data_IF_013118462325
#
_entry.id   IF_013118462325
#
_cell.length_a   1.000
_cell.length_b   1.000
_cell.length_c   1.000
_cell.angle_alpha   90.00
_cell.angle_beta   90.00
_cell.angle_gamma   90.00
#
_symmetry.space_group_name_H-M   'P 1'
#
loop_
_entity.id
_entity.type
_entity.pdbx_description
1 polymer ?
#
# COMPACT_ATOMS: atom_id res chain seq x y z
N UNK A 1 13.81 -18.14 14.04
CA UNK A 1 13.63 -19.21 14.03
C UNK A 1 12.44 -19.42 12.79
N UNK A 2 12.68 -20.27 11.37
CA UNK A 2 11.96 -20.73 10.86
C UNK A 2 10.57 -21.49 11.52
N UNK A 3 9.44 -21.06 11.60
CA UNK A 3 8.51 -21.33 12.05
C UNK A 3 7.39 -22.25 11.11
N UNK A 4 7.70 -23.57 10.35
CA UNK A 4 7.30 -23.87 9.36
C UNK A 4 5.58 -24.44 9.80
N UNK A 5 5.19 -23.79 8.77
CA UNK A 5 3.21 -23.80 8.74
C UNK A 5 2.98 -25.04 8.28
N UNK A 6 2.05 -26.11 9.42
CA UNK A 6 1.50 -26.90 9.21
C UNK A 6 0.44 -27.69 9.40
N UNK A 7 -0.18 -26.77 10.40
CA UNK A 7 -1.87 -26.73 10.46
C UNK A 7 -2.81 -25.64 10.30
N UNK A 8 -3.80 -25.92 10.15
CA UNK A 8 -5.24 -24.72 9.87
C UNK A 8 -5.46 -24.06 10.31
N UNK A 9 -4.14 -23.95 11.73
CA UNK A 9 -4.74 -22.87 12.69
C UNK A 9 -3.57 -21.67 12.96
N UNK A 10 -2.51 -22.37 12.36
CA UNK A 10 -1.53 -21.41 11.82
C UNK A 10 -0.92 -20.65 10.36
N UNK A 11 -1.87 -21.35 8.94
CA UNK A 11 -2.64 -20.70 8.39
C UNK A 11 -3.24 -19.87 8.60
N UNK A 12 -4.16 -19.54 9.30
CA UNK A 12 -5.51 -18.71 9.57
C UNK A 12 -4.38 -17.45 10.12
N UNK A 13 -3.89 -17.75 11.17
CA UNK A 13 -3.20 -16.81 11.79
C UNK A 13 -2.23 -16.27 11.06
N UNK A 14 -1.46 -16.57 10.21
CA UNK A 14 -0.89 -15.95 8.60
C UNK A 14 -1.25 -15.91 7.96
N UNK A 15 -3.05 -15.80 7.87
CA UNK A 15 -3.92 -15.10 6.89
C UNK A 15 -4.36 -13.65 7.94
N UNK A 16 -4.46 -13.92 8.95
CA UNK A 16 -4.68 -12.81 9.81
C UNK A 16 -3.49 -11.74 9.61
N UNK A 17 -2.43 -12.17 10.12
CA UNK A 17 -1.27 -11.19 10.50
C UNK A 17 -1.46 -10.41 9.05
N UNK A 18 -1.29 -11.48 7.90
CA UNK A 18 -0.99 -11.02 6.78
C UNK A 18 -2.33 -9.83 6.23
N UNK A 19 -3.50 -9.48 6.58
CA UNK A 19 -4.48 -8.40 6.41
C UNK A 19 -3.83 -6.93 7.67
N UNK A 20 -3.64 -7.45 8.53
CA UNK A 20 -2.72 -6.91 9.88
C UNK A 20 -1.65 -5.84 9.02
N UNK A 21 -0.23 -6.69 8.88
CA UNK A 21 0.67 -5.88 8.02
C UNK A 21 0.07 -5.08 7.20
N UNK A 22 -0.29 -5.64 6.41
CA UNK A 22 -0.31 -5.19 4.90
C UNK A 22 -1.73 -3.94 5.16
N UNK A 23 -2.76 -3.84 5.75
CA UNK A 23 -3.02 -2.62 6.64
C UNK A 23 -1.81 -1.82 7.34
N UNK A 24 -1.12 -2.02 7.98
CA UNK A 24 0.05 -1.40 8.19
C UNK A 24 1.06 -0.94 7.29
N UNK A 25 1.56 -1.56 6.37
CA UNK A 25 2.33 -1.03 5.26
C UNK A 25 1.18 0.18 4.06
N UNK A 26 -0.18 -0.07 4.42
CA UNK A 26 -0.96 0.93 3.67
C UNK A 26 -0.68 2.19 4.44
N UNK A 27 -0.64 2.40 5.33
CA UNK A 27 -0.48 3.63 6.35
C UNK A 27 0.36 3.89 6.66
N UNK A 28 1.54 3.39 6.35
CA UNK A 28 3.00 3.97 6.25
C UNK A 28 3.58 4.39 5.01
N UNK A 29 2.97 3.82 4.26
CA UNK A 29 3.19 4.27 2.21
C UNK A 29 2.38 5.27 2.15
N UNK A 30 1.56 5.24 3.14
CA UNK A 30 0.36 7.24 2.39
C UNK A 30 1.00 8.28 3.41
N UNK A 31 1.81 7.81 4.81
CA UNK A 31 2.41 8.70 5.40
C UNK A 31 3.60 9.20 4.78
N UNK A 32 4.40 8.12 4.42
CA UNK A 32 5.59 8.48 3.39
C UNK A 32 5.76 9.20 2.06
N UNK A 33 4.23 9.08 1.86
CA UNK A 33 3.75 10.17 0.06
C UNK A 33 3.43 11.24 0.66
N UNK A 34 2.32 11.48 1.85
CA UNK A 34 2.29 12.57 2.49
C UNK A 34 3.40 13.59 2.52
N UNK A 35 4.63 12.82 3.32
CA UNK A 35 6.15 13.18 3.55
C UNK A 35 6.74 13.99 2.29
N UNK A 36 6.57 13.25 1.66
CA UNK A 36 7.44 13.33 0.44
C UNK A 36 6.74 14.18 -0.85
N UNK A 37 5.43 14.23 -0.40
CA UNK A 37 4.65 15.51 -0.71
C UNK A 37 5.03 16.94 -0.73
N UNK A 38 4.87 16.94 0.89
CA UNK A 38 5.12 17.74 1.85
C UNK A 38 6.52 18.65 1.28
N UNK A 39 7.57 17.63 1.09
CA UNK A 39 9.12 18.30 1.21
C UNK A 39 9.35 18.70 -0.49
N UNK A 40 8.39 18.44 -1.24
CA UNK A 40 8.60 19.15 -2.97
C UNK A 40 8.39 20.37 -2.76
N UNK A 41 8.87 20.95 -3.50
CA UNK A 41 9.10 22.82 -2.99
C UNK A 41 7.88 23.10 -4.01
N UNK A 42 7.37 23.90 -3.18
CA UNK A 42 6.07 25.22 -4.05
C UNK A 42 6.74 25.78 -4.77
N UNK A 43 7.25 25.25 -6.04
CA UNK A 43 7.12 26.32 -6.88
C UNK A 43 5.83 26.02 -8.32
N UNK A 44 5.52 27.03 -9.02
CA UNK A 44 4.30 27.56 -9.32
C UNK A 44 4.61 26.94 -10.75
N UNK A 45 5.35 26.04 -11.10
CA UNK A 45 5.45 25.43 -12.27
C UNK A 45 4.36 24.22 -12.41
N UNK A 46 4.12 24.27 -13.76
CA UNK A 46 3.18 23.00 -14.27
C UNK A 46 3.59 21.96 -14.02
N UNK A 47 4.98 21.58 -14.21
CA UNK A 47 5.66 20.19 -13.51
C UNK A 47 5.48 19.40 -12.26
N UNK A 48 5.28 20.72 -10.97
CA UNK A 48 5.63 19.75 -9.72
C UNK A 48 3.87 19.45 -9.20
N UNK A 49 2.86 19.93 -9.80
CA UNK A 49 1.72 18.90 -9.54
C UNK A 49 1.75 17.81 -10.08
N UNK A 50 2.05 17.67 -11.21
CA UNK A 50 2.85 16.20 -11.97
C UNK A 50 2.88 14.90 -11.09
N UNK A 51 4.47 15.72 -11.11
CA UNK A 51 5.56 15.03 -10.16
C UNK A 51 5.20 14.65 -8.76
N UNK A 52 4.08 15.47 -8.21
CA UNK A 52 3.64 15.03 -6.53
C UNK A 52 2.66 13.71 -7.40
N UNK A 53 1.85 13.74 -7.65
CA UNK A 53 0.80 12.75 -8.45
C UNK A 53 0.87 11.56 -8.99
N UNK A 54 2.56 11.99 -9.60
CA UNK A 54 3.37 10.43 -9.98
C UNK A 54 3.94 9.91 -8.83
N UNK A 55 4.60 10.48 -7.95
CA UNK A 55 5.44 10.36 -6.67
C UNK A 55 4.37 9.02 -6.28
N UNK A 56 3.15 9.58 -5.67
CA UNK A 56 1.97 9.15 -4.94
C UNK A 56 1.49 7.93 -5.93
N UNK A 57 1.21 7.89 -7.27
CA UNK A 57 0.85 6.67 -7.44
C UNK A 57 2.09 5.41 -7.42
N UNK A 58 3.77 6.15 -7.63
CA UNK A 58 4.54 5.26 -7.36
C UNK A 58 4.32 4.29 -6.10
N UNK A 59 4.56 5.26 -5.14
CA UNK A 59 4.79 5.11 -3.88
C UNK A 59 3.59 3.51 -3.21
N UNK A 60 2.02 4.41 -3.88
CA UNK A 60 0.83 3.19 -3.97
C UNK A 60 1.48 1.83 -4.35
N UNK A 61 1.69 1.66 -5.70
CA UNK A 61 2.20 0.72 -6.36
C UNK A 61 3.08 -0.28 -5.68
N UNK A 62 4.83 0.57 -5.41
CA UNK A 62 5.32 -0.16 -5.25
C UNK A 62 5.31 -0.58 -3.57
N UNK A 63 4.20 -0.05 -2.59
CA UNK A 63 4.53 -0.76 -1.51
C UNK A 63 3.78 -1.92 -1.39
N UNK A 64 2.62 -1.55 -2.19
CA UNK A 64 1.57 -2.71 -2.10
C UNK A 64 1.95 -4.10 -3.03
N UNK A 65 2.67 -3.92 -4.10
CA UNK A 65 3.54 -4.75 -4.50
C UNK A 65 4.95 -4.98 -3.87
N UNK A 66 5.15 -4.20 -3.21
CA UNK A 66 6.57 -4.78 -2.58
C UNK A 66 6.19 -5.74 -1.12
N UNK A 67 5.09 -5.59 -1.07
CA UNK A 67 4.26 -6.53 0.37
C UNK A 67 3.80 -7.44 0.39
N UNK A 68 3.31 -7.70 -0.99
CA UNK A 68 2.53 -8.99 -1.76
C UNK A 68 4.34 -9.75 -1.95
N UNK A 69 5.18 -9.18 -2.43
CA UNK A 69 6.44 -10.25 -2.99
C UNK A 69 6.65 -10.76 -1.44
N UNK A 70 7.10 -9.60 -0.78
CA UNK A 70 7.27 -10.13 0.37
C UNK A 70 6.53 -11.55 0.67
N UNK A 71 5.53 -11.81 0.85
CA UNK A 71 4.53 -13.08 1.27
C UNK A 71 4.74 -13.96 0.43
N UNK A 72 5.11 -13.52 -0.65
CA UNK A 72 5.46 -14.34 -2.17
C UNK A 72 6.74 -15.11 -1.62
N UNK A 73 8.03 -14.45 -1.07
CA UNK A 73 9.21 -15.05 -1.27
C UNK A 73 9.48 -15.70 0.00
N UNK A 74 8.84 -14.64 1.30
CA UNK A 74 9.22 -15.20 2.49
C UNK A 74 8.46 -16.23 3.50
N UNK A 75 6.98 -16.05 3.12
CA UNK A 75 6.29 -16.63 3.93
C UNK A 75 5.57 -18.00 3.48
N UNK A 76 5.44 -17.74 2.08
CA UNK A 76 5.11 -19.11 0.94
C UNK A 76 6.01 -20.23 0.78
N UNK A 77 7.30 -19.61 1.29
CA UNK A 77 7.88 -21.36 1.33
C UNK A 77 8.00 -21.65 2.35
N UNK A 78 7.43 -21.69 3.60
CA UNK A 78 7.40 -21.67 5.02
C UNK A 78 6.44 -22.46 5.03
N UNK A 79 5.22 -22.41 3.74
CA UNK A 79 4.18 -23.34 4.25
C UNK A 79 4.42 -24.83 3.76
N UNK A 80 4.54 -25.96 4.48
CA UNK A 80 4.88 -27.35 3.31
C UNK A 80 3.48 -28.04 2.66
N UNK A 81 2.41 -27.42 3.25
CA UNK A 81 1.83 -28.04 2.38
C UNK A 81 0.97 -27.38 1.13
N UNK A 82 0.68 -27.92 -0.30
CA UNK A 82 0.32 -27.09 -1.43
C UNK A 82 -0.90 -26.47 -1.51
N UNK A 83 -1.99 -27.31 -0.66
CA UNK A 83 -3.50 -26.82 -0.91
C UNK A 83 -3.46 -25.52 0.07
N UNK A 84 -2.67 -25.11 1.72
CA UNK A 84 -1.85 -24.25 2.18
C UNK A 84 -1.54 -22.80 1.76
N UNK A 85 -0.70 -23.46 0.40
CA UNK A 85 -0.16 -22.11 -0.04
C UNK A 85 -0.82 -21.20 -0.76
N UNK A 86 -1.99 -22.36 -1.61
CA UNK A 86 -2.95 -21.68 -2.14
C UNK A 86 -3.80 -20.77 -1.52
N UNK A 87 -3.99 -21.68 -0.42
CA UNK A 87 -5.32 -20.34 0.68
C UNK A 87 -4.51 -19.48 0.96
N UNK A 88 -2.80 -19.17 1.40
CA UNK A 88 -2.29 -18.00 1.68
C UNK A 88 -2.20 -17.26 0.45
N UNK A 89 -1.65 -17.78 -0.91
CA UNK A 89 -1.79 -16.97 -2.18
C UNK A 89 -2.71 -16.30 -2.35
N UNK A 90 -3.88 -17.24 -2.54
CA UNK A 90 -5.46 -16.30 -2.65
C UNK A 90 -5.46 -14.89 -1.69
N UNK A 91 -5.27 -15.28 -0.29
CA UNK A 91 -5.55 -14.08 0.50
C UNK A 91 -4.07 -13.21 0.26
N UNK A 92 -3.36 -13.48 -0.07
CA UNK A 92 -2.11 -12.35 -0.42
C UNK A 92 -2.91 -11.82 -1.23
N UNK A 93 -3.21 -12.14 -2.49
CA UNK A 93 -3.65 -11.58 -3.62
C UNK A 93 -4.70 -10.64 -3.11
N UNK A 94 -5.92 -10.58 -2.20
CA UNK A 94 -6.39 -9.59 -1.69
C UNK A 94 -6.53 -9.18 -0.70
N UNK A 95 -5.62 -9.18 -0.20
CA UNK A 95 -4.84 -8.05 0.55
C UNK A 95 -3.74 -6.99 -0.10
N UNK A 96 -3.55 -7.53 -1.60
CA UNK A 96 -2.85 -6.47 -2.49
C UNK A 96 -3.66 -5.87 -2.55
N UNK A 97 -4.94 -6.16 -3.13
CA UNK A 97 -6.04 -5.39 -3.86
C UNK A 97 -6.53 -4.45 -2.75
N UNK A 98 -6.66 -4.76 -1.78
CA UNK A 98 -7.35 -4.27 -0.28
C UNK A 98 -6.36 -3.18 -0.12
N UNK A 99 -5.18 -3.08 0.28
CA UNK A 99 -4.05 -2.71 0.66
C UNK A 99 -3.55 -1.35 -0.16
N UNK A 100 -3.59 -1.66 -1.95
CA UNK A 100 -3.78 -0.80 -3.02
C UNK A 100 -4.98 0.03 -3.01
N UNK A 101 -5.93 -0.54 -3.07
CA UNK A 101 -7.62 -0.11 -3.26
C UNK A 101 -7.30 1.52 -2.07
N UNK A 102 -7.36 0.73 -0.96
CA UNK A 102 -7.95 1.67 0.34
C UNK A 102 -6.56 2.65 0.45
N UNK A 103 -5.40 2.41 -0.15
CA UNK A 103 -4.06 3.68 -0.43
C UNK A 103 -4.59 4.76 -1.22
N UNK A 104 -5.42 4.15 -2.19
CA UNK A 104 -6.02 5.17 -3.24
C UNK A 104 -7.38 5.91 -2.25
N UNK A 105 -8.17 5.23 -2.34
CA UNK A 105 -9.35 5.92 -1.63
C UNK A 105 -9.47 6.79 -0.58
N UNK A 106 -8.17 5.83 0.49
CA UNK A 106 -7.78 6.93 1.36
C UNK A 106 -7.09 8.47 1.22
N UNK A 107 -5.75 8.04 0.20
CA UNK A 107 -5.06 9.20 0.00
C UNK A 107 -6.34 10.04 -0.93
N UNK A 108 -7.30 9.65 -1.97
CA UNK A 108 -8.06 10.71 -2.76
C UNK A 108 -8.79 11.94 -1.79
N UNK A 109 -9.40 10.73 -0.68
CA UNK A 109 -10.19 11.35 0.23
C UNK A 109 -9.82 12.63 0.89
N UNK A 110 -8.39 12.39 1.07
CA UNK A 110 -7.41 13.39 2.36
C UNK A 110 -7.06 14.50 0.92
N UNK A 111 -7.24 13.96 -0.32
CA UNK A 111 -6.51 15.27 -1.05
C UNK A 111 -7.69 16.21 -1.59
N UNK A 112 -8.88 15.40 -1.05
CA UNK A 112 -10.43 16.50 -1.38
C UNK A 112 -10.60 16.89 -0.09
N UNK A 113 -10.39 16.25 1.30
CA UNK A 113 -10.52 17.41 2.22
C UNK A 113 -9.29 18.19 2.42
N UNK A 114 -8.47 17.84 2.24
CA UNK A 114 -7.44 18.73 2.08
C UNK A 114 -7.00 20.06 0.83
N UNK A 115 -8.43 20.59 0.15
CA UNK A 115 -8.07 20.91 -1.14
C UNK A 115 -7.57 21.84 -1.19
N UNK A 116 -7.27 22.96 -0.33
CA UNK A 116 -6.99 24.09 0.29
C UNK A 116 -5.03 24.26 0.71
N UNK A 117 -4.60 22.75 0.59
CA UNK A 117 -3.21 22.61 1.04
C UNK A 117 -2.31 21.84 0.13
N UNK A 118 -1.06 21.88 0.05
CA UNK A 118 -0.07 20.87 -1.17
C UNK A 118 -0.72 19.76 -1.07
N UNK A 119 -1.88 18.86 -0.55
CA UNK A 119 -1.85 17.86 -1.03
C UNK A 119 -3.06 17.65 -1.58
N UNK A 120 -4.21 19.15 -2.16
CA UNK A 120 -5.35 19.47 -2.48
C UNK A 120 -5.04 19.86 -4.44
N UNK A 121 -3.66 20.25 -4.71
CA UNK A 121 -2.96 20.19 -5.55
C UNK A 121 -2.60 19.05 -6.14
N UNK A 122 -2.45 17.82 -6.03
CA UNK A 122 -2.40 16.87 -6.33
C UNK A 122 -3.61 16.39 -7.48
N UNK A 123 -4.70 17.02 -6.75
CA UNK A 123 -5.62 16.96 -7.96
C UNK A 123 -6.48 17.48 -8.75
N UNK A 124 -5.48 18.87 -9.02
CA UNK A 124 -5.93 19.89 -9.91
C UNK A 124 -5.99 21.20 -9.13
N UNK A 125 -5.00 22.16 -10.33
CA UNK A 125 -5.17 23.70 -10.51
C UNK A 125 -6.79 24.18 -9.96
N UNK A 126 -6.42 25.29 -9.10
CA UNK A 126 -7.95 25.48 -9.05
C UNK A 126 -8.08 26.50 -10.01
N UNK A 127 -9.37 26.82 -11.28
CA UNK A 127 -9.02 28.03 -12.37
C UNK A 127 -9.41 28.67 -11.63
N UNK A 128 -8.46 29.98 -11.69
CA UNK A 128 -8.47 31.34 -11.18
C UNK A 128 -9.73 32.06 -12.33
#
# INVERSE_FOLDING_TARGET
MNTVIRTLPQIQQAQADAWVYGAIVAILALAVAILISSLINWRSDRKDYITRRIWFVVIGIVASLGYWLYNMQVIVPTIQNAGFQNMFKETNLYVLLASAGGYFIVGILLMLCFRNSKLGSILGRKKD
#
